data_IF_671975457426
#
_entry.id   IF_671975457426
#
_cell.length_a   1.000
_cell.length_b   1.000
_cell.length_c   1.000
_cell.angle_alpha   90.00
_cell.angle_beta   90.00
_cell.angle_gamma   90.00
#
_symmetry.space_group_name_H-M   'P 1'
#
loop_
_entity.id
_entity.type
_entity.pdbx_description
1 polymer ?
#
# COMPACT_ATOMS: atom_id res chain seq x y z
N UNK A 1 -20.06 5.15 28.75
CA UNK A 1 -20.16 4.72 27.75
C UNK A 1 -19.37 4.19 26.55
N UNK A 2 -19.84 3.02 26.13
CA UNK A 2 -19.08 2.31 25.19
C UNK A 2 -18.88 3.60 23.76
N UNK A 3 -17.43 3.62 23.68
CA UNK A 3 -17.13 4.29 22.17
C UNK A 3 -17.82 4.46 21.10
N UNK A 4 -18.05 4.93 20.91
CA UNK A 4 -19.05 5.21 18.96
C UNK A 4 -17.79 5.62 17.97
N UNK A 5 -17.46 4.32 17.17
CA UNK A 5 -16.83 4.23 16.26
C UNK A 5 -17.35 4.46 14.60
N UNK A 6 -16.67 5.82 14.30
CA UNK A 6 -16.73 5.56 12.86
C UNK A 6 -16.29 4.94 12.02
N UNK A 7 -16.59 3.71 11.32
CA UNK A 7 -15.92 3.09 9.58
C UNK A 7 -15.98 4.03 8.57
N UNK A 8 -14.85 4.33 8.55
CA UNK A 8 -15.22 5.41 6.77
C UNK A 8 -14.79 4.61 5.97
N UNK A 9 -15.73 4.38 4.62
CA UNK A 9 -15.57 3.14 3.85
C UNK A 9 -16.62 4.26 2.75
N UNK A 10 -16.08 3.53 1.12
CA UNK A 10 -16.65 4.37 0.10
C UNK A 10 -15.79 5.13 -0.09
N UNK A 11 -16.04 6.38 -0.25
CA UNK A 11 -15.52 7.51 -0.83
C UNK A 11 -15.64 8.25 -2.11
N UNK A 12 -14.73 9.00 -2.73
CA UNK A 12 -14.57 9.04 -4.38
C UNK A 12 -13.61 8.48 -5.20
N UNK A 13 -12.39 7.86 -4.30
CA UNK A 13 -11.26 7.40 -5.55
C UNK A 13 -11.96 6.16 -6.27
N UNK A 14 -10.91 5.56 -7.21
CA UNK A 14 -10.99 4.54 -8.45
C UNK A 14 -11.51 3.41 -7.43
N UNK A 15 -10.88 3.15 -6.28
CA UNK A 15 -10.78 1.93 -5.04
C UNK A 15 -12.22 1.98 -4.62
N UNK A 16 -13.55 3.08 -4.69
CA UNK A 16 -14.49 2.96 -4.27
C UNK A 16 -15.18 1.60 -3.68
N UNK A 17 -15.09 0.92 -4.74
CA UNK A 17 -16.17 -0.62 -4.54
C UNK A 17 -15.59 -1.54 -3.53
N UNK A 18 -13.95 -1.69 -3.88
CA UNK A 18 -13.34 -2.04 -2.82
C UNK A 18 -12.98 -1.68 -1.29
N UNK A 19 -13.34 -0.05 -1.37
CA UNK A 19 -13.19 0.32 -0.18
C UNK A 19 -15.09 0.10 0.66
N UNK A 20 -15.90 -0.07 -0.11
CA UNK A 20 -17.36 -0.64 0.35
C UNK A 20 -17.07 -1.84 1.05
N UNK A 21 -16.32 -2.66 -0.13
CA UNK A 21 -16.70 -4.20 0.53
C UNK A 21 -15.69 -4.22 1.61
N UNK A 22 -14.63 -3.62 2.13
CA UNK A 22 -13.65 -3.38 3.12
C UNK A 22 -14.48 -3.22 4.45
N UNK A 23 -15.06 -1.93 4.27
CA UNK A 23 -15.89 -1.37 5.24
C UNK A 23 -17.02 -2.17 5.78
N UNK A 24 -17.52 -3.14 5.21
CA UNK A 24 -18.92 -3.61 5.27
C UNK A 24 -18.25 -5.15 6.27
N UNK A 25 -17.02 -5.75 5.56
CA UNK A 25 -16.26 -6.94 6.40
C UNK A 25 -15.67 -6.24 7.92
N UNK A 26 -15.53 -4.83 7.69
CA UNK A 26 -14.49 -4.48 8.85
C UNK A 26 -15.38 -3.97 9.86
N UNK A 27 -16.68 -3.61 9.65
CA UNK A 27 -18.21 -3.20 10.85
C UNK A 27 -18.54 -4.38 10.97
N UNK A 28 -18.95 -5.59 9.93
CA UNK A 28 -19.21 -6.86 10.84
C UNK A 28 -18.42 -7.76 11.37
N UNK A 29 -16.99 -7.30 11.73
CA UNK A 29 -15.88 -7.45 12.54
C UNK A 29 -15.58 -7.68 14.21
N UNK A 30 -15.91 -5.99 13.46
CA UNK A 30 -16.25 -5.30 15.05
C UNK A 30 -17.04 -5.42 15.77
N UNK A 31 -18.75 -5.59 15.26
CA UNK A 31 -19.45 -5.84 15.78
C UNK A 31 -19.41 -7.07 16.09
N UNK A 32 -19.00 -7.86 15.70
CA UNK A 32 -18.51 -9.27 16.68
C UNK A 32 -18.22 -9.54 17.49
N UNK A 33 -16.86 -8.62 17.20
CA UNK A 33 -16.42 -8.09 18.65
C UNK A 33 -16.66 -6.96 19.79
N UNK A 34 -18.03 -6.89 19.63
CA UNK A 34 -18.63 -6.01 20.62
C UNK A 34 -18.68 -5.02 20.25
N UNK A 35 -17.79 -4.37 19.39
CA UNK A 35 -17.76 -3.11 19.11
C UNK A 35 -19.19 -1.71 18.55
N UNK A 36 -19.52 -0.89 19.62
CA UNK A 36 -20.20 0.04 18.71
C UNK A 36 -19.68 0.95 17.93
N UNK A 37 -19.90 0.22 16.33
CA UNK A 37 -19.49 0.69 14.92
C UNK A 37 -20.25 1.39 14.04
N UNK A 38 -20.07 2.33 13.28
CA UNK A 38 -21.11 2.41 12.58
C UNK A 38 -20.62 2.95 10.89
N UNK A 39 -20.83 2.57 10.03
CA UNK A 39 -20.91 2.72 8.60
C UNK A 39 -20.96 4.44 8.43
N UNK A 40 -19.90 5.14 7.58
CA UNK A 40 -19.74 6.68 7.54
C UNK A 40 -18.79 6.39 5.85
N UNK A 41 -19.88 7.12 5.04
CA UNK A 41 -19.24 6.86 3.51
C UNK A 41 -19.22 8.58 3.24
N UNK A 42 -17.79 9.36 3.39
CA UNK A 42 -17.52 10.27 3.32
C UNK A 42 -18.32 10.95 1.47
N UNK A 43 -18.65 9.99 0.36
CA UNK A 43 -19.37 10.68 -0.08
C UNK A 43 -20.74 11.38 -0.08
N UNK A 44 -21.45 10.70 1.04
CA UNK A 44 -22.94 11.03 1.51
C UNK A 44 -22.64 12.14 2.99
N UNK A 45 -21.58 11.70 3.55
CA UNK A 45 -21.77 12.44 4.96
C UNK A 45 -20.52 13.37 4.94
N UNK A 46 -20.53 14.44 5.43
CA UNK A 46 -19.63 15.42 5.46
C UNK A 46 -18.49 15.12 6.69
N UNK A 47 -17.62 14.22 6.89
CA UNK A 47 -15.96 14.36 7.49
C UNK A 47 -16.11 15.02 8.65
N UNK A 48 -15.88 16.60 8.20
CA UNK A 48 -16.20 17.27 9.66
C UNK A 48 -17.00 17.22 10.37
N UNK A 49 -17.72 17.01 10.41
CA UNK A 49 -19.06 16.68 11.25
C UNK A 49 -18.82 15.73 12.42
N UNK A 50 -17.97 14.71 11.96
CA UNK A 50 -17.71 12.97 12.90
C UNK A 50 -17.88 13.54 14.53
N UNK A 51 -17.13 14.88 15.05
CA UNK A 51 -17.04 14.48 16.41
C UNK A 51 -18.10 15.30 17.06
N UNK A 52 -19.10 16.04 15.87
CA UNK A 52 -20.37 16.96 16.50
C UNK A 52 -21.19 15.13 16.50
N UNK A 53 -21.57 14.37 15.49
CA UNK A 53 -22.21 13.52 15.17
C UNK A 53 -22.03 12.40 16.59
N UNK A 54 -21.19 12.61 17.53
CA UNK A 54 -20.52 11.82 18.63
C UNK A 54 -20.45 10.42 18.63
N UNK A 55 -19.48 10.24 17.38
CA UNK A 55 -17.76 9.77 17.35
C UNK A 55 -16.71 9.84 18.47
N UNK A 56 -16.38 8.98 18.33
CA UNK A 56 -15.29 9.22 19.30
C UNK A 56 -13.72 8.90 18.81
N UNK A 57 -13.53 7.74 17.90
CA UNK A 57 -12.69 7.25 17.07
C UNK A 57 -13.41 6.76 15.63
N UNK A 58 -12.17 6.53 14.70
CA UNK A 58 -12.28 6.56 13.57
C UNK A 58 -11.63 5.12 13.33
N UNK A 59 -11.80 4.06 12.08
CA UNK A 59 -11.71 3.09 11.67
C UNK A 59 -11.38 3.44 10.05
N UNK A 60 -10.42 3.40 9.60
CA UNK A 60 -9.93 4.05 8.27
C UNK A 60 -10.34 3.26 7.30
N UNK A 61 -11.23 2.86 6.45
CA UNK A 61 -11.26 1.59 5.71
C UNK A 61 -11.47 2.39 4.22
N UNK A 62 -10.68 3.23 4.05
CA UNK A 62 -10.77 3.71 2.57
C UNK A 62 -9.81 3.67 2.09
N UNK A 63 -9.63 3.92 0.69
CA UNK A 63 -8.27 3.19 -0.06
C UNK A 63 -8.09 4.61 -1.08
N UNK A 64 -6.73 4.25 -1.50
CA UNK A 64 -6.08 5.20 -2.53
C UNK A 64 -6.27 6.71 -1.95
N UNK A 65 -6.41 7.60 -2.90
CA UNK A 65 -6.20 9.05 -2.80
C UNK A 65 -7.56 9.41 -2.09
N UNK A 66 -7.48 10.49 -0.79
CA UNK A 66 -7.74 11.47 -0.30
C UNK A 66 -8.61 10.48 1.39
N UNK A 67 -8.07 8.64 1.14
CA UNK A 67 -8.15 8.20 2.21
C UNK A 67 -6.72 7.96 2.89
N UNK A 68 -5.92 7.46 2.11
CA UNK A 68 -4.38 6.78 2.77
C UNK A 68 -3.64 8.16 2.72
N UNK A 69 -3.19 9.25 1.90
CA UNK A 69 -2.37 9.72 0.95
C UNK A 69 -2.25 11.33 2.29
N UNK A 70 -2.44 11.12 3.53
CA UNK A 70 -2.50 11.75 4.90
C UNK A 70 -3.17 13.10 4.80
N UNK A 71 -4.32 13.27 3.91
CA UNK A 71 -5.07 14.54 3.89
C UNK A 71 -6.60 13.86 4.97
N UNK A 72 -7.08 12.97 4.99
CA UNK A 72 -8.24 12.59 6.05
C UNK A 72 -7.47 12.78 7.38
N UNK A 73 -6.26 11.81 7.56
CA UNK A 73 -5.52 11.98 8.80
C UNK A 73 -5.26 13.18 9.12
N UNK A 74 -5.23 14.31 8.51
CA UNK A 74 -4.77 15.59 8.80
C UNK A 74 -5.89 16.25 9.13
N UNK A 75 -7.52 16.21 8.50
CA UNK A 75 -8.45 16.69 8.89
C UNK A 75 -8.62 15.64 10.57
N UNK A 76 -8.95 14.68 10.65
CA UNK A 76 -8.86 13.96 12.00
C UNK A 76 -7.85 14.34 12.66
N UNK A 77 -6.92 14.59 12.70
CA UNK A 77 -5.89 15.37 13.83
C UNK A 77 -6.60 16.82 14.22
N UNK A 78 -6.93 17.77 13.24
CA UNK A 78 -7.62 18.78 13.44
C UNK A 78 -8.79 18.74 14.60
N UNK A 79 -9.66 17.62 14.21
CA UNK A 79 -10.84 17.06 14.84
C UNK A 79 -10.39 16.99 16.03
N UNK A 80 -9.15 16.68 16.57
CA UNK A 80 -8.86 15.71 17.98
C UNK A 80 -10.16 14.27 18.13
N UNK A 81 -9.87 13.58 17.04
CA UNK A 81 -10.81 12.46 16.47
C UNK A 81 -9.41 10.77 16.36
N UNK A 82 -9.40 9.80 17.13
CA UNK A 82 -8.40 9.28 17.17
C UNK A 82 -8.81 8.52 15.86
N UNK A 83 -7.84 7.99 15.33
CA UNK A 83 -7.93 6.78 13.96
C UNK A 83 -6.96 6.14 13.85
N UNK A 84 -7.41 4.73 13.20
CA UNK A 84 -6.57 3.50 12.95
C UNK A 84 -5.32 3.98 11.51
N UNK A 85 -4.12 3.25 12.05
CA UNK A 85 -3.22 3.33 11.00
C UNK A 85 -1.66 4.61 11.03
N UNK A 86 -1.36 4.45 10.16
CA UNK A 86 -0.65 5.70 10.19
C UNK A 86 -0.98 7.31 10.07
N UNK A 87 0.03 8.19 10.87
CA UNK A 87 -0.29 10.00 10.48
C UNK A 87 -0.45 10.25 9.20
N UNK A 88 -0.05 11.51 9.33
CA UNK A 88 0.03 12.52 8.25
C UNK A 88 1.18 12.43 7.55
N UNK A 89 2.39 12.26 7.71
CA UNK A 89 3.18 12.34 6.91
C UNK A 89 3.66 10.73 6.65
N UNK A 90 3.48 10.07 7.49
CA UNK A 90 3.88 8.63 6.98
C UNK A 90 2.80 8.04 5.66
N UNK A 91 1.52 8.95 6.24
CA UNK A 91 0.71 8.08 4.76
C UNK A 91 1.01 8.97 3.65
N UNK A 92 1.40 9.97 3.37
CA UNK A 92 1.78 10.67 2.48
C UNK A 92 2.77 10.52 1.69
N UNK A 93 3.93 9.91 2.63
CA UNK A 93 5.42 9.30 1.97
C UNK A 93 5.25 7.79 1.42
N UNK A 94 4.40 7.41 2.35
CA UNK A 94 3.75 6.00 2.03
C UNK A 94 3.02 5.96 0.25
N UNK A 95 1.97 6.91 0.48
CA UNK A 95 1.55 6.91 -1.26
C UNK A 95 2.49 7.36 -1.94
N UNK A 96 3.47 8.01 -2.35
CA UNK A 96 4.09 8.62 -2.87
C UNK A 96 5.81 7.63 -3.14
N UNK A 97 5.68 6.89 -3.94
CA UNK A 97 6.63 5.79 -4.53
C UNK A 97 8.56 6.34 -4.27
N UNK A 98 8.53 7.48 -5.49
CA UNK A 98 9.73 8.24 -5.28
C UNK A 98 9.81 8.87 -4.35
N UNK A 99 9.18 9.20 -3.44
CA UNK A 99 9.56 10.04 -1.55
C UNK A 99 9.63 8.21 -0.64
N UNK A 100 9.17 7.74 -0.99
CA UNK A 100 9.34 6.54 -0.01
C UNK A 100 10.86 5.71 -0.56
N UNK A 101 11.10 5.45 -1.46
CA UNK A 101 12.36 5.77 -2.51
C UNK A 101 13.51 6.02 -1.60
N UNK A 102 13.49 7.15 -1.77
CA UNK A 102 14.79 7.62 -1.59
C UNK A 102 15.05 8.16 0.23
N UNK A 103 13.69 7.68 0.92
CA UNK A 103 13.62 7.53 2.53
C UNK A 103 14.31 5.97 2.54
N UNK A 104 14.48 5.42 2.11
CA UNK A 104 14.64 4.10 2.29
C UNK A 104 15.94 3.97 1.42
N UNK A 105 16.56 4.40 0.46
CA UNK A 105 17.41 4.48 -0.39
C UNK A 105 18.37 5.62 1.04
N UNK A 106 18.13 6.54 1.56
CA UNK A 106 18.74 7.57 2.48
C UNK A 106 18.91 6.95 3.74
N UNK A 107 18.35 5.65 4.51
CA UNK A 107 18.55 4.92 5.56
C UNK A 107 19.50 3.56 5.00
N UNK A 108 19.82 3.52 3.56
CA UNK A 108 20.76 2.65 3.65
C UNK A 108 19.74 0.83 3.22
N UNK A 109 18.19 0.84 3.03
CA UNK A 109 17.57 -0.36 2.74
C UNK A 109 17.66 -0.26 0.65
N UNK A 110 17.37 -1.49 0.84
CA UNK A 110 17.69 -2.16 -0.78
C UNK A 110 16.48 -1.25 -1.18
N UNK A 111 16.14 -0.86 -2.42
CA UNK A 111 15.73 -0.84 -3.60
C UNK A 111 15.99 -0.93 -4.93
N UNK A 112 15.28 -1.10 -5.99
CA UNK A 112 15.52 -1.52 -6.91
C UNK A 112 16.01 0.11 -8.01
N UNK A 113 17.17 -0.36 -8.81
CA UNK A 113 17.75 1.12 -9.48
C UNK A 113 16.80 1.75 -10.12
N UNK A 114 16.83 2.64 -9.92
CA UNK A 114 15.90 3.72 -10.58
C UNK A 114 15.95 5.12 -11.07
N UNK A 115 14.96 5.70 -12.75
CA UNK A 115 15.71 6.99 -12.65
C UNK A 115 14.07 7.74 -12.49
N UNK A 116 13.84 8.83 -11.65
CA UNK A 116 12.41 9.61 -11.81
C UNK A 116 12.36 11.18 -13.19
N UNK A 117 11.56 10.81 -13.89
CA UNK A 117 10.91 11.95 -14.48
C UNK A 117 10.21 12.68 -14.19
N UNK A 118 9.91 13.54 -14.45
CA UNK A 118 8.75 14.82 -14.51
C UNK A 118 7.91 14.96 -15.88
N UNK A 119 7.03 15.41 -15.93
CA UNK A 119 6.05 15.49 -16.91
C UNK A 119 6.78 16.64 -17.69
N UNK A 120 7.38 17.88 -17.08
CA UNK A 120 8.35 18.41 -18.18
C UNK A 120 9.23 18.33 -18.81
N UNK A 121 9.98 17.17 -17.96
CA UNK A 121 11.47 16.40 -18.67
C UNK A 121 10.81 15.60 -19.97
N UNK A 122 9.48 15.09 -19.69
CA UNK A 122 8.99 14.40 -20.96
C UNK A 122 8.46 15.52 -21.65
N UNK A 123 8.16 15.94 -21.79
CA UNK A 123 6.94 17.28 -22.76
C UNK A 123 8.57 17.73 -23.86
N UNK A 124 9.21 17.98 -22.80
CA UNK A 124 10.48 18.91 -23.67
C UNK A 124 11.35 18.09 -24.58
N UNK A 125 11.20 16.49 -24.15
CA UNK A 125 12.20 15.72 -24.49
C UNK A 125 13.31 15.24 -23.34
N UNK A 126 13.50 13.68 -23.27
CA UNK A 126 14.46 13.81 -22.63
C UNK A 126 16.36 13.77 -23.23
N UNK A 127 16.72 14.78 -21.94
CA UNK A 127 18.63 14.96 -22.30
C UNK A 127 18.62 13.27 -22.52
N UNK A 128 19.89 13.70 -22.83
CA UNK A 128 21.33 13.02 -23.23
C UNK A 128 21.67 12.24 -21.84
N UNK A 129 21.24 13.35 -21.09
CA UNK A 129 22.16 12.31 -19.41
C UNK A 129 20.89 11.46 -18.96
N UNK A 130 19.66 11.68 -19.02
CA UNK A 130 18.40 11.32 -18.97
C UNK A 130 18.43 9.64 -19.37
N UNK A 131 18.84 9.85 -20.47
CA UNK A 131 18.23 8.64 -21.70
C UNK A 131 19.80 7.66 -21.43
N UNK A 132 20.88 8.09 -20.86
CA UNK A 132 22.01 7.57 -20.40
C UNK A 132 21.97 6.47 -19.40
N UNK A 133 20.93 7.49 -18.30
CA UNK A 133 20.87 6.98 -16.47
C UNK A 133 20.03 5.38 -17.08
N UNK A 134 18.71 6.09 -18.01
CA UNK A 134 17.49 5.31 -18.06
C UNK A 134 18.37 4.03 -18.85
N UNK A 135 19.37 3.58 -19.40
CA UNK A 135 19.57 2.74 -20.55
C UNK A 135 20.68 2.01 -19.18
N UNK A 136 21.65 2.28 -18.46
CA UNK A 136 22.28 2.10 -17.43
C UNK A 136 21.65 1.06 -16.70
N UNK A 137 19.99 1.18 -16.66
CA UNK A 137 19.08 0.10 -15.76
C UNK A 137 19.08 -0.84 -16.57
N UNK A 138 19.47 -0.89 -17.91
CA UNK A 138 19.54 -2.12 -18.40
C UNK A 138 17.85 -3.09 -18.52
N UNK A 139 17.32 -3.52 -19.86
CA UNK A 139 16.02 -4.12 -20.06
C UNK A 139 15.87 -5.47 -19.73
N UNK A 140 14.46 -5.79 -19.03
CA UNK A 140 13.44 -4.85 -18.92
C UNK A 140 13.44 -3.97 -18.03
N UNK A 141 13.09 -2.77 -18.13
CA UNK A 141 12.74 -2.00 -16.75
C UNK A 141 10.89 -1.82 -16.82
N UNK A 142 10.91 -1.40 -15.90
CA UNK A 142 8.95 -1.09 -15.27
C UNK A 142 9.21 0.36 -15.66
N UNK A 143 8.00 1.06 -16.29
CA UNK A 143 7.35 2.07 -15.67
C UNK A 143 6.43 2.61 -15.22
N UNK A 144 6.10 2.86 -13.83
CA UNK A 144 5.13 3.60 -13.23
C UNK A 144 4.88 4.69 -12.49
N UNK A 145 3.74 5.61 -12.84
CA UNK A 145 3.33 6.45 -11.78
C UNK A 145 3.85 6.68 -10.56
N UNK A 146 4.08 7.84 -9.71
CA UNK A 146 5.01 7.90 -8.20
C UNK A 146 3.42 7.92 -7.16
N UNK A 147 2.16 8.15 -7.50
CA UNK A 147 1.68 8.19 -6.65
C UNK A 147 -0.10 7.57 -7.08
N UNK A 148 0.13 6.36 -7.90
CA UNK A 148 -1.12 5.63 -8.18
C UNK A 148 -0.91 4.49 -7.29
N UNK A 149 -2.01 3.92 -6.75
CA UNK A 149 -2.24 2.66 -6.39
C UNK A 149 -2.77 1.28 -7.26
N UNK A 150 -3.20 -0.10 -7.04
CA UNK A 150 -3.44 -1.06 -7.82
C UNK A 150 -2.51 -1.35 -9.37
N UNK A 151 -1.31 -0.91 -9.65
CA UNK A 151 -0.87 -0.57 -11.34
C UNK A 151 -0.91 -0.15 -12.07
N UNK A 152 -2.00 1.06 -11.97
CA UNK A 152 -2.74 2.02 -12.86
C UNK A 152 -1.38 2.56 -12.97
N UNK A 153 -1.72 2.98 -14.58
CA UNK A 153 -0.79 2.97 -15.43
C UNK A 153 0.92 3.13 -15.61
N UNK A 154 0.91 1.57 -15.42
CA UNK A 154 2.24 0.64 -14.94
C UNK A 154 2.29 -0.10 -16.21
N UNK A 155 3.73 -0.09 -17.15
CA UNK A 155 4.19 -1.02 -18.01
C UNK A 155 5.75 -1.83 -17.56
N UNK A 156 5.48 -2.73 -18.25
CA UNK A 156 6.80 -3.33 -18.16
C UNK A 156 7.25 -3.21 -19.69
N UNK A 157 8.89 -2.87 -20.18
CA UNK A 157 9.03 -2.62 -21.18
C UNK A 157 10.63 -3.34 -20.97
N UNK A 158 10.15 -4.10 -22.48
CA UNK A 158 11.47 -5.14 -22.99
C UNK A 158 12.33 -4.92 -23.92
N UNK A 159 11.55 -3.55 -25.07
CA UNK A 159 12.39 -2.36 -25.63
C UNK A 159 12.45 -1.83 -25.69
N UNK A 160 13.59 -0.79 -26.25
CA UNK A 160 13.61 0.39 -26.01
C UNK A 160 12.79 1.14 -26.31
N UNK A 161 12.09 0.55 -27.96
CA UNK A 161 11.50 1.18 -28.27
C UNK A 161 10.00 1.89 -27.96
N UNK A 162 9.94 0.62 -26.84
CA UNK A 162 8.59 0.91 -25.91
C UNK A 162 8.72 2.20 -24.88
N UNK A 163 9.48 2.39 -24.76
CA UNK A 163 9.85 3.14 -23.59
C UNK A 163 8.98 4.58 -23.52
N UNK A 164 8.68 5.28 -24.52
CA UNK A 164 8.35 6.33 -25.06
C UNK A 164 6.91 6.86 -24.54
N UNK A 165 5.95 5.40 -25.27
CA UNK A 165 4.80 5.15 -24.84
C UNK A 165 4.44 4.14 -23.47
N UNK A 166 5.21 3.37 -22.90
CA UNK A 166 5.34 3.55 -21.76
C UNK A 166 5.01 4.73 -20.74
N UNK A 167 6.47 5.70 -20.62
CA UNK A 167 6.10 6.91 -20.41
C UNK A 167 4.59 7.87 -20.81
N UNK A 168 4.59 8.28 -21.76
CA UNK A 168 3.14 8.33 -22.57
C UNK A 168 2.04 8.42 -21.56
N UNK A 169 1.65 6.43 -21.18
CA UNK A 169 0.43 6.26 -20.57
C UNK A 169 0.90 6.68 -18.65
N UNK A 170 2.12 6.65 -18.47
CA UNK A 170 2.28 6.99 -17.04
C UNK A 170 1.73 8.36 -16.81
N UNK A 171 2.15 9.03 -17.41
CA UNK A 171 2.08 10.66 -17.83
C UNK A 171 0.60 11.04 -17.53
N UNK A 172 -0.24 10.33 -17.80
CA UNK A 172 -1.85 10.41 -18.17
C UNK A 172 -2.22 10.28 -16.47
N UNK A 173 -1.21 9.57 -15.60
CA UNK A 173 -1.75 9.14 -14.44
C UNK A 173 -1.22 10.12 -13.48
N UNK A 174 -0.18 10.55 -13.52
CA UNK A 174 0.79 11.54 -12.66
C UNK A 174 1.80 12.44 -13.18
N UNK A 175 2.61 13.78 -12.17
CA UNK A 175 3.25 14.32 -12.54
C UNK A 175 4.53 14.15 -12.81
N UNK A 176 5.07 12.65 -11.98
CA UNK A 176 6.11 12.37 -11.42
C UNK A 176 5.93 10.53 -12.14
N UNK A 177 7.37 10.17 -12.32
CA UNK A 177 7.23 9.01 -13.35
C UNK A 177 8.82 8.34 -12.85
N UNK A 178 8.86 7.01 -11.88
CA UNK A 178 9.54 6.34 -12.25
C UNK A 178 10.18 5.12 -13.17
N UNK A 179 11.05 5.00 -13.87
CA UNK A 179 11.62 3.98 -14.39
C UNK A 179 12.77 3.24 -13.88
N UNK A 180 12.25 1.83 -13.36
CA UNK A 180 12.86 0.87 -12.38
C UNK A 180 13.73 0.14 -13.23
N UNK A 181 14.35 -0.95 -12.42
CA UNK A 181 15.03 -2.03 -13.00
C UNK A 181 14.18 -2.91 -12.65
N UNK A 182 14.04 -4.01 -13.80
CA UNK A 182 12.89 -4.83 -13.66
C UNK A 182 13.69 -6.26 -12.34
N UNK A 183 12.69 -6.64 -11.37
CA UNK A 183 13.17 -7.61 -10.52
C UNK A 183 11.90 -8.79 -11.23
N UNK A 184 13.16 -9.92 -11.17
CA UNK A 184 12.24 -11.18 -12.15
C UNK A 184 11.84 -12.15 -11.18
N UNK A 185 12.51 -11.99 -9.50
CA UNK A 185 12.16 -12.99 -8.68
C UNK A 185 10.67 -13.25 -8.02
N UNK A 186 10.54 -13.83 -6.95
CA UNK A 186 9.07 -13.58 -6.38
C UNK A 186 8.77 -12.71 -5.63
N UNK A 187 7.79 -12.14 -5.78
CA UNK A 187 6.92 -11.07 -4.55
C UNK A 187 6.54 -11.59 -3.28
N UNK A 188 6.78 -10.24 -2.40
CA UNK A 188 6.58 -10.82 -1.24
C UNK A 188 5.49 -9.83 -0.35
N UNK A 189 4.71 -10.06 0.37
CA UNK A 189 3.83 -8.77 1.15
C UNK A 189 3.77 -9.63 2.56
N UNK A 190 4.26 -8.39 3.56
CA UNK A 190 4.14 -8.54 5.12
C UNK A 190 3.50 -7.95 5.63
N UNK A 191 2.64 -8.40 6.72
CA UNK A 191 1.88 -7.33 7.31
C UNK A 191 1.99 -6.77 8.92
N UNK A 192 1.84 -5.64 8.84
CA UNK A 192 2.38 -5.19 10.54
C UNK A 192 1.08 -5.03 11.33
N UNK A 193 1.03 -5.29 12.68
CA UNK A 193 -0.07 -5.33 13.60
C UNK A 193 0.81 -4.48 14.33
N UNK A 194 0.76 -2.75 14.98
CA UNK A 194 1.72 -2.67 15.47
C UNK A 194 3.11 -2.59 15.74
N UNK A 195 4.01 -3.24 16.83
CA UNK A 195 5.01 -3.76 16.33
C UNK A 195 5.36 -5.21 16.03
N UNK A 196 3.92 -5.91 15.77
CA UNK A 196 3.80 -7.23 15.38
C UNK A 196 4.37 -7.56 14.40
N UNK A 197 5.01 -7.87 13.78
CA UNK A 197 5.08 -8.81 12.11
C UNK A 197 4.27 -9.91 12.11
N UNK A 198 3.79 -10.16 10.89
CA UNK A 198 2.63 -11.34 10.77
C UNK A 198 3.58 -12.30 9.85
N UNK A 199 3.21 -13.48 9.49
CA UNK A 199 3.98 -14.40 8.37
C UNK A 199 3.92 -13.85 7.36
N UNK A 200 4.61 -13.98 6.64
CA UNK A 200 4.77 -12.77 4.93
C UNK A 200 3.76 -13.98 3.89
N UNK A 201 3.55 -13.28 3.06
CA UNK A 201 2.73 -14.04 2.05
C UNK A 201 3.77 -13.72 0.93
N UNK A 202 3.94 -15.09 0.14
CA UNK A 202 4.22 -15.11 -1.22
C UNK A 202 3.12 -14.84 -2.48
N UNK A 203 3.40 -13.96 -3.17
CA UNK A 203 2.57 -13.67 -4.32
C UNK A 203 2.72 -13.78 -5.73
N UNK A 204 2.01 -15.11 -6.29
CA UNK A 204 2.41 -15.60 -7.45
C UNK A 204 1.06 -15.02 -8.52
N UNK A 205 1.19 -13.71 -9.22
CA UNK A 205 -0.25 -13.53 -10.34
C UNK A 205 -0.32 -14.34 -11.19
N UNK A 206 -1.08 -14.24 -12.11
CA UNK A 206 -1.46 -14.84 -13.16
C UNK A 206 -0.75 -14.31 -14.06
N UNK A 207 -0.76 -13.17 -14.59
CA UNK A 207 -0.38 -12.06 -15.31
C UNK A 207 1.40 -11.52 -15.04
N UNK A 208 1.12 -10.51 -15.70
CA UNK A 208 2.61 -9.64 -15.60
C UNK A 208 2.92 -9.11 -14.05
N UNK A 209 1.61 -8.46 -13.45
CA UNK A 209 1.72 -7.48 -12.22
C UNK A 209 0.80 -8.09 -11.56
N UNK A 210 0.96 -7.74 -9.95
CA UNK A 210 0.39 -7.81 -8.81
C UNK A 210 -1.10 -6.82 -9.08
N UNK A 211 -1.75 -6.74 -9.83
CA UNK A 211 -2.75 -5.34 -10.35
C UNK A 211 -3.86 -5.48 -9.59
N UNK A 212 -5.28 -4.59 -10.14
CA UNK A 212 -6.55 -4.56 -9.53
C UNK A 212 -7.28 -5.62 -9.90
N UNK A 213 -6.95 -6.16 -10.89
CA UNK A 213 -7.83 -7.42 -11.40
C UNK A 213 -7.30 -8.43 -10.55
N UNK A 214 -6.06 -8.62 -10.68
CA UNK A 214 -5.39 -10.01 -9.56
C UNK A 214 -5.79 -9.70 -8.31
N UNK A 215 -5.68 -8.49 -7.67
CA UNK A 215 -5.88 -8.50 -6.21
C UNK A 215 -7.51 -8.22 -5.84
N UNK A 216 -8.45 -8.37 -6.43
CA UNK A 216 -10.14 -8.18 -6.09
C UNK A 216 -10.79 -8.93 -7.34
N UNK A 217 -10.26 -9.21 -8.09
CA UNK A 217 -11.64 -9.44 -9.11
C UNK A 217 -11.14 -11.22 -9.72
N UNK A 218 -9.49 -11.40 -9.78
CA UNK A 218 -9.33 -12.62 -10.03
C UNK A 218 -9.22 -13.50 -9.00
N UNK A 219 -9.44 -14.61 -9.74
CA UNK A 219 -9.42 -16.23 -8.64
C UNK A 219 -7.81 -17.15 -9.31
N UNK A 220 -7.60 -16.66 -10.15
CA UNK A 220 -6.16 -16.98 -10.87
C UNK A 220 -4.87 -16.66 -10.07
N UNK A 221 -5.04 -16.16 -8.89
CA UNK A 221 -3.59 -15.65 -8.58
C UNK A 221 -3.79 -16.41 -7.18
N UNK A 222 -2.09 -17.11 -7.04
CA UNK A 222 -2.13 -17.83 -6.15
C UNK A 222 -1.07 -16.99 -4.81
N UNK A 223 -1.81 -17.52 -3.64
CA UNK A 223 -0.91 -16.87 -2.54
C UNK A 223 -0.82 -18.29 -1.52
N UNK A 224 0.86 -18.10 -0.88
CA UNK A 224 1.26 -18.83 0.05
C UNK A 224 1.80 -18.34 1.13
N UNK A 225 0.61 -18.73 2.32
CA UNK A 225 1.24 -18.30 3.49
C UNK A 225 0.97 -19.49 4.59
N UNK A 226 2.26 -19.40 5.14
CA UNK A 226 3.38 -19.17 5.20
C UNK A 226 3.84 -18.89 3.31
N UNK A 227 5.04 -18.35 3.22
CA UNK A 227 5.51 -18.05 1.86
C UNK A 227 6.44 -18.87 1.46
N UNK A 228 6.91 -19.87 2.20
CA UNK A 228 7.54 -20.68 1.94
C UNK A 228 9.31 -20.97 1.59
N UNK A 229 9.81 -19.39 2.48
CA UNK A 229 10.96 -19.13 2.96
C UNK A 229 11.00 -19.74 3.66
N UNK A 230 12.94 -20.27 3.74
CA UNK A 230 12.82 -20.84 4.76
C UNK A 230 13.03 -19.78 6.17
N UNK A 231 13.39 -20.59 7.45
CA UNK A 231 13.47 -19.61 8.21
C UNK A 231 14.21 -18.86 8.29
N UNK A 232 15.61 -18.47 8.33
CA UNK A 232 16.58 -17.56 8.21
C UNK A 232 15.95 -16.35 7.08
N UNK A 233 15.79 -17.08 6.01
CA UNK A 233 15.66 -15.61 4.93
C UNK A 233 13.92 -14.98 5.16
N UNK A 234 13.24 -15.82 5.76
CA UNK A 234 11.94 -15.16 6.71
C UNK A 234 12.32 -14.01 7.55
N UNK A 235 12.95 -14.50 8.38
CA UNK A 235 14.01 -13.34 9.37
C UNK A 235 14.60 -12.40 8.87
N UNK A 236 15.09 -12.67 8.12
CA UNK A 236 15.83 -11.59 7.42
C UNK A 236 15.11 -10.48 6.28
N UNK A 237 13.75 -11.40 5.47
CA UNK A 237 12.51 -10.40 5.10
C UNK A 237 12.12 -9.59 6.16
N UNK A 238 11.57 -10.22 7.37
CA UNK A 238 10.67 -9.40 8.58
C UNK A 238 11.73 -8.15 9.29
N UNK A 239 12.98 -8.40 9.24
CA UNK A 239 14.09 -7.85 9.77
C UNK A 239 13.81 -6.29 8.56
N UNK A 240 13.99 -6.53 7.62
CA UNK A 240 13.96 -5.06 6.39
C UNK A 240 12.42 -4.95 6.50
N UNK A 241 11.78 -5.88 6.80
CA UNK A 241 10.08 -4.78 6.62
C UNK A 241 10.16 -4.13 7.96
N UNK A 242 10.54 -4.21 9.13
CA UNK A 242 10.45 -3.48 10.08
C UNK A 242 11.24 -2.49 10.14
N UNK A 243 12.62 -2.32 9.38
CA UNK A 243 13.34 -1.52 9.43
C UNK A 243 12.49 -0.05 8.29
N UNK A 244 12.05 -0.71 7.43
CA UNK A 244 11.21 0.32 6.39
C UNK A 244 9.80 0.92 6.85
N UNK A 245 9.39 -0.29 7.75
CA UNK A 245 8.28 0.32 8.90
C UNK A 245 8.76 1.94 9.46
N UNK A 246 9.55 1.46 10.06
CA UNK A 246 10.08 2.62 11.07
C UNK A 246 10.85 3.89 10.49
N UNK A 247 11.61 3.52 9.05
CA UNK A 247 12.01 4.78 8.25
C UNK A 247 10.68 5.90 7.46
N UNK A 248 9.23 5.47 7.80
CA UNK A 248 8.69 5.89 7.03
C UNK A 248 8.06 6.33 8.10
N UNK A 249 7.70 5.87 9.31
CA UNK A 249 7.01 6.65 10.46
C UNK A 249 5.64 5.92 10.21
N UNK A 250 5.76 4.49 10.11
CA UNK A 250 4.29 3.89 9.93
C UNK A 250 3.82 3.57 11.43
N UNK A 251 2.71 3.68 11.49
CA UNK A 251 1.63 3.07 12.68
C UNK A 251 0.80 2.14 12.75
N UNK A 252 0.44 1.62 13.97
CA UNK A 252 -0.66 0.91 13.66
C UNK A 252 -1.22 -0.20 13.03
N UNK A 253 -1.34 0.08 11.50
CA UNK A 253 -1.09 -1.31 10.73
C UNK A 253 -0.97 -0.89 9.13
N UNK A 254 -1.03 -2.49 8.18
CA UNK A 254 -0.28 -1.76 7.29
C UNK A 254 0.21 -3.10 6.91
N UNK A 255 0.91 -2.76 5.40
CA UNK A 255 2.09 -3.77 4.56
C UNK A 255 3.18 -3.11 4.34
N UNK A 256 4.44 -3.71 3.58
CA UNK A 256 5.17 -3.61 3.07
C UNK A 256 5.27 -4.88 1.82
N UNK A 257 5.45 -3.92 0.74
CA UNK A 257 5.35 -5.51 -0.57
C UNK A 257 7.34 -5.09 -1.11
N UNK A 258 7.32 -6.60 -0.81
CA UNK A 258 8.81 -6.72 -1.44
C UNK A 258 8.95 -7.41 -2.57
N UNK A 259 10.05 -7.53 -3.15
CA UNK A 259 10.56 -8.28 -4.36
C UNK A 259 12.02 -8.76 -4.15
N UNK A 260 11.90 -10.28 -4.56
CA UNK A 260 13.61 -10.42 -5.20
C UNK A 260 13.67 -10.30 -6.43
N UNK A 261 14.69 -10.30 -6.44
CA UNK A 261 15.77 -10.76 -7.57
C UNK A 261 15.99 -11.77 -8.26
N UNK A 262 16.42 -12.02 -9.30
CA UNK A 262 17.34 -13.63 -9.84
C UNK A 262 18.00 -13.88 -8.88
N UNK A 263 18.66 -13.34 -8.03
CA UNK A 263 19.70 -13.85 -7.04
C UNK A 263 19.11 -14.01 -5.88
N UNK A 264 18.17 -13.86 -5.39
CA UNK A 264 17.27 -13.79 -4.11
C UNK A 264 17.53 -12.54 -3.33
N UNK A 265 18.28 -11.63 -3.62
CA UNK A 265 18.10 -10.27 -3.34
C UNK A 265 17.06 -9.58 -2.26
N UNK A 266 16.24 -8.98 -1.49
CA UNK A 266 15.37 -8.14 -1.06
C UNK A 266 15.19 -6.81 -1.82
N UNK A 267 14.35 -6.77 -2.29
CA UNK A 267 14.06 -4.98 -3.13
C UNK A 267 12.60 -4.68 -2.57
N UNK A 268 12.52 -3.70 -1.55
CA UNK A 268 11.79 -2.67 -1.18
C UNK A 268 10.62 -2.03 -2.09
N UNK A 269 9.60 -2.52 -2.56
CA UNK A 269 8.69 -1.70 -3.49
C UNK A 269 7.48 -0.78 -3.07
N UNK A 270 6.63 -0.95 -2.10
CA UNK A 270 6.15 0.18 -1.16
C UNK A 270 5.76 -0.21 -0.01
N UNK A 271 4.94 0.49 0.38
CA UNK A 271 4.18 0.77 1.68
C UNK A 271 2.38 0.84 1.54
N UNK A 272 1.75 -0.05 2.09
CA UNK A 272 0.18 0.32 2.17
C UNK A 272 -0.31 0.70 3.46
N UNK A 273 -0.64 1.92 3.85
CA UNK A 273 -1.44 2.14 4.96
C UNK A 273 -2.64 2.26 5.44
N UNK A 274 -3.11 1.68 4.62
CA UNK A 274 -4.17 1.40 4.57
C UNK A 274 -5.07 0.14 3.47
N UNK A 275 -4.34 -1.16 3.83
CA UNK A 275 -5.04 -2.29 3.04
C UNK A 275 -6.24 -2.71 2.72
N UNK A 276 -6.89 -3.37 1.93
CA UNK A 276 -7.86 -4.06 1.29
C UNK A 276 -7.99 -4.90 2.80
N UNK A 277 -9.41 -4.76 3.80
CA UNK A 277 -9.93 -5.86 4.12
C UNK A 277 -10.92 -6.76 3.68
N UNK A 278 -11.12 -7.07 2.24
CA UNK A 278 -12.32 -7.99 1.82
C UNK A 278 -11.76 -9.44 1.99
N UNK A 279 -12.38 -10.45 1.90
CA UNK A 279 -11.97 -12.22 1.79
C UNK A 279 -10.56 -12.20 0.95
N UNK A 280 -10.47 -11.81 -0.03
CA UNK A 280 -8.83 -11.31 -1.36
C UNK A 280 -7.88 -10.97 -0.24
N UNK A 281 -7.86 -10.21 0.76
CA UNK A 281 -7.10 -9.42 0.85
C UNK A 281 -5.49 -9.96 2.25
N UNK A 282 -4.60 -9.52 1.63
CA UNK A 282 -3.67 -10.21 2.43
C UNK A 282 -3.50 -10.02 4.31
N UNK A 283 -3.34 -8.85 4.36
CA UNK A 283 -3.52 -8.91 5.93
C UNK A 283 -4.31 -10.04 6.83
N UNK A 284 -5.93 -9.72 6.44
CA UNK A 284 -6.60 -11.35 7.15
C UNK A 284 -5.66 -12.36 6.69
N UNK A 285 -5.03 -12.68 5.79
CA UNK A 285 -4.92 -13.91 5.39
C UNK A 285 -3.50 -14.26 6.25
N UNK A 286 -2.82 -13.28 6.30
CA UNK A 286 -1.34 -13.22 7.42
C UNK A 286 -2.09 -13.11 8.51
N UNK A 287 -2.95 -12.72 9.47
CA UNK A 287 -3.23 -12.91 10.62
C UNK A 287 -4.19 -14.13 10.83
N UNK A 288 -4.84 -14.70 9.76
CA UNK A 288 -5.64 -16.00 9.95
C UNK A 288 -4.00 -17.14 10.25
N UNK A 289 -3.00 -17.13 9.53
CA UNK A 289 -1.84 -17.89 9.65
C UNK A 289 -1.23 -17.66 10.74
N UNK A 290 -1.44 -16.28 11.95
CA UNK A 290 -0.89 -16.15 12.64
C UNK A 290 -1.78 -16.95 14.06
N UNK A 291 -3.28 -17.07 13.83
CA UNK A 291 -4.05 -18.04 14.64
C UNK A 291 -4.85 -16.74 14.87
N UNK A 292 -5.36 -15.54 14.07
CA UNK A 292 -6.15 -14.68 14.64
C UNK A 292 -7.54 -14.86 14.00
N UNK A 293 -8.60 -14.55 13.86
CA UNK A 293 -10.04 -14.00 13.38
C UNK A 293 -9.98 -12.96 12.75
N UNK A 294 -10.34 -12.57 12.14
CA UNK A 294 -10.79 -11.30 11.48
C UNK A 294 -11.33 -10.16 12.43
N UNK A 295 -12.18 -10.93 12.99
CA UNK A 295 -12.78 -9.90 14.04
C UNK A 295 -11.63 -9.58 15.55
N UNK A 296 -10.66 -10.85 15.65
CA UNK A 296 -10.00 -10.28 16.49
C UNK A 296 -8.81 -8.96 16.07
N UNK A 297 -8.70 -9.15 14.76
CA UNK A 297 -8.04 -8.73 13.78
C UNK A 297 -8.19 -6.90 13.71
N UNK A 298 -9.47 -6.76 13.39
CA UNK A 298 -10.09 -5.26 13.11
C UNK A 298 -10.19 -4.87 14.88
N UNK A 299 -10.56 -5.49 16.19
CA UNK A 299 -10.46 -5.18 17.40
C UNK A 299 -9.03 -4.68 17.37
N UNK A 300 -7.77 -5.50 17.38
CA UNK A 300 -6.76 -5.07 17.64
C UNK A 300 -6.16 -3.95 16.78
N UNK A 301 -6.79 -3.91 15.68
CA UNK A 301 -6.02 -2.30 14.78
C UNK A 301 -6.92 -1.60 15.19
N UNK A 302 -8.18 -1.21 15.82
CA UNK A 302 -8.97 -0.14 16.58
C UNK A 302 -8.56 0.03 18.05
N UNK A 303 -7.95 -1.06 18.53
CA UNK A 303 -7.15 -0.57 19.38
C UNK A 303 -5.78 -0.18 19.98
N UNK A 304 -5.11 0.31 18.63
CA UNK A 304 -3.85 0.55 18.28
C UNK A 304 -4.32 2.39 18.00
N UNK A 305 -5.49 2.68 17.62
CA UNK A 305 -6.02 4.30 17.25
C UNK A 305 -5.48 4.83 18.09
N UNK A 306 -4.60 5.97 18.18
CA UNK A 306 -4.53 6.82 19.40
C UNK A 306 -4.57 8.16 18.82
#
# INVERSE_FOLDING_TARGET
MADKIAVLSGGTSAEREVSLNSGAAVLAGLREGGVNAHLVDPKEVDVTQLKAMGFDKVFIALHGRGGEDGTLQGLLDLLGLPYTGSGVMASAISMDKLRSKLLWQGAGLPVAPWVALTRREFELGLSDSVNARIAELGLPVIVKPSREGSSVGMSKVDKADDLASALALAFQHDDEVLVEKWLSGPEFTVAMLGEEILPSIRIQPAGVFYDYEAKYLSDETQYFCPSGLEAEREAELQSLVLKAWHVLGCQGWGRIDVMQDRDGQFYLLEANTSPGMTSHSLVPMAARQAGMSFSQLVVRILDQAG
#
